data_IF_136163721976
#
_entry.id   IF_136163721976
#
_cell.length_a   1.000
_cell.length_b   1.000
_cell.length_c   1.000
_cell.angle_alpha   90.00
_cell.angle_beta   90.00
_cell.angle_gamma   90.00
#
_symmetry.space_group_name_H-M   'P 1'
#
loop_
_entity.id
_entity.type
_entity.pdbx_description
1 polymer ?
#
# COMPACT_ATOMS: atom_id res chain seq x y z
N UNK A 1 -1.74 2.92 -17.60
CA UNK A 1 -2.36 2.52 -16.94
C UNK A 1 -2.18 0.66 -16.64
N UNK A 2 -2.54 0.21 -15.83
CA UNK A 2 -1.35 -1.04 -15.05
C UNK A 2 -2.53 -1.94 -15.29
N UNK A 3 -1.64 -3.43 -15.31
CA UNK A 3 -2.46 -4.79 -15.24
C UNK A 3 -2.22 -5.65 -14.19
N UNK A 4 -1.08 -5.29 -12.94
CA UNK A 4 -1.19 -5.73 -11.86
C UNK A 4 -1.21 -4.94 -10.39
N UNK A 5 -1.78 -5.75 -9.67
CA UNK A 5 -1.28 -5.27 -7.91
C UNK A 5 -0.01 -4.05 -7.78
N UNK A 6 0.98 -5.47 -8.53
CA UNK A 6 2.56 -4.52 -8.40
C UNK A 6 2.60 -2.97 -9.38
N UNK A 7 2.41 -3.40 -10.28
CA UNK A 7 1.97 -1.95 -11.47
C UNK A 7 1.26 -0.75 -10.67
N UNK A 8 0.18 -1.13 -10.13
CA UNK A 8 -0.52 -0.26 -9.57
C UNK A 8 0.22 0.45 -8.35
N UNK A 9 0.46 -0.26 -7.32
CA UNK A 9 1.62 0.02 -6.53
C UNK A 9 3.01 1.11 -6.63
N UNK A 10 3.14 0.48 -7.62
CA UNK A 10 4.38 1.42 -8.28
C UNK A 10 4.22 2.92 -8.61
N UNK A 11 3.07 2.52 -9.57
CA UNK A 11 2.39 3.97 -9.93
C UNK A 11 2.08 4.92 -9.16
N UNK A 12 1.42 4.14 -7.77
CA UNK A 12 1.09 4.93 -6.38
C UNK A 12 2.27 5.53 -5.71
N UNK A 13 3.40 4.56 -6.08
CA UNK A 13 4.75 5.23 -4.69
C UNK A 13 5.36 6.37 -5.89
N UNK A 14 5.75 6.06 -6.79
CA UNK A 14 6.46 6.51 -7.84
C UNK A 14 7.90 6.32 -7.73
N UNK A 15 8.46 5.27 -7.09
CA UNK A 15 9.73 5.32 -6.73
C UNK A 15 10.05 3.16 -6.87
N UNK A 16 10.75 3.08 -6.60
CA UNK A 16 11.28 1.62 -6.69
C UNK A 16 11.09 1.47 -5.06
N UNK A 17 9.78 0.20 -4.67
CA UNK A 17 9.38 0.28 -3.26
C UNK A 17 10.70 -0.89 -2.52
N UNK A 18 10.50 -0.98 -1.35
CA UNK A 18 11.43 -1.50 -0.53
C UNK A 18 10.21 -2.75 0.65
N UNK A 19 11.44 -3.58 1.04
CA UNK A 19 10.50 -5.09 1.44
C UNK A 19 9.94 -4.11 3.16
N UNK A 20 8.90 -4.26 3.64
CA UNK A 20 8.44 -3.54 4.90
C UNK A 20 7.65 -2.51 4.56
N UNK A 21 8.06 -1.62 3.21
CA UNK A 21 6.80 -0.65 3.14
C UNK A 21 5.52 -0.44 3.33
N UNK A 22 4.91 0.29 3.65
CA UNK A 22 3.48 0.51 3.87
C UNK A 22 2.59 1.85 3.24
N UNK A 23 1.85 1.63 2.33
CA UNK A 23 1.00 2.17 1.53
C UNK A 23 -0.24 2.28 2.44
N UNK A 24 -1.16 3.66 2.86
CA UNK A 24 -2.45 3.66 2.82
C UNK A 24 -3.32 4.14 1.54
N UNK A 25 -4.04 3.22 1.01
CA UNK A 25 -4.90 3.58 0.19
C UNK A 25 -6.83 3.52 0.08
N UNK A 26 -7.21 4.65 -0.02
CA UNK A 26 -8.94 4.23 0.58
C UNK A 26 -9.34 3.10 1.84
N UNK A 27 -9.03 3.42 2.93
CA UNK A 27 -9.10 2.99 3.96
C UNK A 27 -8.85 1.62 3.93
N UNK A 28 -7.68 0.87 3.05
CA UNK A 28 -6.70 -0.50 2.95
C UNK A 28 -5.18 0.20 2.94
N UNK A 29 -4.59 -0.68 4.19
CA UNK A 29 -3.04 -0.72 4.63
C UNK A 29 -2.84 -1.63 3.87
N UNK A 30 -1.83 -1.33 2.82
CA UNK A 30 -1.12 -2.48 1.99
C UNK A 30 0.48 -2.38 2.31
N UNK A 31 0.62 -3.47 2.68
CA UNK A 31 2.12 -3.68 3.28
C UNK A 31 3.04 -4.59 2.29
N UNK A 32 4.18 -4.13 1.86
CA UNK A 32 5.51 -4.92 0.72
C UNK A 32 5.87 -6.15 1.66
N UNK A 33 5.22 -7.50 1.68
CA UNK A 33 6.02 -8.46 2.56
C UNK A 33 7.42 -8.85 1.90
N UNK A 34 6.95 -9.13 0.32
CA UNK A 34 8.11 -9.55 -0.58
C UNK A 34 8.62 -9.38 -1.46
N UNK A 35 9.81 -8.86 -1.85
CA UNK A 35 10.31 -8.55 -2.96
C UNK A 35 11.29 -9.65 -3.59
N UNK A 36 11.39 -10.09 -5.05
CA UNK A 36 12.31 -10.51 -5.70
C UNK A 36 12.92 -9.79 -6.93
N UNK A 37 14.31 -9.19 -6.70
CA UNK A 37 14.83 -8.12 -7.41
C UNK A 37 13.88 -6.49 -7.01
N UNK A 38 12.98 -6.35 -8.91
CA UNK A 38 12.51 -5.34 -8.55
C UNK A 38 11.22 -5.51 -8.75
N UNK A 39 10.84 -6.95 -8.98
CA UNK A 39 9.57 -7.32 -8.90
C UNK A 39 9.03 -7.91 -7.09
N UNK A 40 7.65 -7.19 -7.18
CA UNK A 40 6.58 -7.24 -5.85
C UNK A 40 6.29 -8.82 -5.86
N UNK A 41 6.55 -9.79 -5.39
CA UNK A 41 5.61 -11.08 -5.34
C UNK A 41 4.75 -11.03 -4.25
N UNK A 42 4.61 -10.19 -3.01
CA UNK A 42 3.66 -10.30 -2.09
C UNK A 42 3.11 -9.30 -1.76
N UNK A 43 1.88 -9.04 -1.27
CA UNK A 43 1.56 -7.88 -0.67
C UNK A 43 0.34 -8.48 0.27
N UNK A 44 0.40 -7.77 1.77
CA UNK A 44 -0.62 -7.55 2.72
C UNK A 44 -1.74 -6.48 2.58
N UNK A 45 -2.88 -7.15 2.71
CA UNK A 45 -3.64 -5.84 2.80
C UNK A 45 -4.68 -6.16 3.76
N UNK A 46 -5.10 -4.99 4.71
CA UNK A 46 -5.32 -4.92 5.98
C UNK A 46 -6.52 -3.74 5.76
N UNK A 47 -7.97 -4.14 5.53
CA UNK A 47 -9.30 -3.00 6.10
C UNK A 47 -9.05 -2.86 7.01
N UNK A 48 -8.51 -0.92 6.91
CA UNK A 48 -8.21 -0.79 8.12
C UNK A 48 -10.01 0.16 8.23
N UNK A 49 -10.63 -0.12 9.57
CA UNK A 49 -11.98 0.41 9.81
C UNK A 49 -11.79 2.47 9.51
N UNK A 50 -12.50 3.02 8.48
CA UNK A 50 -11.64 4.66 8.75
C UNK A 50 -11.69 5.42 10.35
N UNK A 51 -10.85 4.96 10.46
CA UNK A 51 -10.64 6.11 12.21
C UNK A 51 -10.59 7.76 11.42
N UNK A 52 -11.24 8.25 10.12
CA UNK A 52 -11.41 9.41 10.14
C UNK A 52 -13.13 9.72 10.40
N UNK A 53 -13.12 9.89 11.44
CA UNK A 53 -14.48 11.09 11.84
C UNK A 53 -14.31 11.26 13.15
N UNK A 54 -13.28 11.46 13.94
CA UNK A 54 -13.21 12.04 15.43
C UNK A 54 -12.72 13.71 14.99
N UNK A 55 -14.10 14.32 14.98
CA UNK A 55 -13.75 15.50 15.21
C UNK A 55 -12.99 16.14 15.85
N UNK A 56 -11.79 16.60 15.98
CA UNK A 56 -11.29 17.71 17.25
C UNK A 56 -11.95 17.72 18.42
N UNK A 57 -11.56 17.23 19.28
CA UNK A 57 -12.12 17.54 20.53
C UNK A 57 -11.64 19.09 21.22
N UNK A 58 -12.18 19.98 21.22
CA UNK A 58 -12.49 21.34 21.80
C UNK A 58 -11.32 22.39 21.48
#
# INVERSE_FOLDING_TARGET
AYETVAGFILDLLGHIPKRGEQLRYKGLKIVITKMRGLKIEEVLLTKEKKQQDVPPAN
#
